data_IF_710196930677
#
_entry.id   IF_710196930677
#
_cell.length_a   1.000
_cell.length_b   1.000
_cell.length_c   1.000
_cell.angle_alpha   90.00
_cell.angle_beta   90.00
_cell.angle_gamma   90.00
#
_symmetry.space_group_name_H-M   'P 1'
#
loop_
_entity.id
_entity.type
_entity.pdbx_description
1 polymer ?
#
# COMPACT_ATOMS: atom_id res chain seq x y z
N UNK A 1 -51.56 -65.77 15.81
CA UNK A 1 -52.36 -64.44 15.78
C UNK A 1 -51.32 -63.29 16.56
N UNK A 2 -50.67 -62.49 16.31
CA UNK A 2 -50.04 -61.21 17.52
C UNK A 2 -48.41 -61.24 17.60
N UNK A 3 -48.13 -60.50 16.31
CA UNK A 3 -46.56 -59.17 17.05
C UNK A 3 -45.95 -60.10 18.24
N UNK A 4 -44.83 -59.66 17.31
CA UNK A 4 -43.26 -59.68 17.99
C UNK A 4 -42.85 -60.66 19.36
N UNK A 5 -41.77 -61.33 18.51
CA UNK A 5 -40.58 -61.49 19.23
C UNK A 5 -39.57 -61.30 18.86
N UNK A 6 -38.59 -61.00 19.36
CA UNK A 6 -37.28 -59.81 19.58
C UNK A 6 -36.16 -61.55 19.71
N UNK A 7 -35.10 -60.90 19.20
CA UNK A 7 -33.57 -60.99 18.82
C UNK A 7 -32.62 -61.97 17.92
N UNK A 8 -31.70 -62.03 17.51
CA UNK A 8 -30.77 -61.90 16.89
C UNK A 8 -30.02 -62.67 15.94
N UNK A 9 -29.05 -61.91 15.71
CA UNK A 9 -28.06 -62.38 14.12
C UNK A 9 -27.92 -62.73 13.33
N UNK A 10 -27.17 -62.42 12.01
CA UNK A 10 -25.97 -62.57 10.89
C UNK A 10 -26.47 -63.13 9.68
N UNK A 11 -25.71 -62.53 9.19
CA UNK A 11 -25.19 -62.69 7.50
C UNK A 11 -25.62 -62.98 6.36
N UNK A 12 -25.58 -61.97 5.31
CA UNK A 12 -24.81 -62.55 3.76
C UNK A 12 -26.56 -63.30 3.11
N UNK A 13 -26.85 -62.31 1.93
CA UNK A 13 -26.68 -62.64 0.37
C UNK A 13 -27.05 -61.67 -1.02
N UNK A 14 -26.32 -61.39 -1.58
CA UNK A 14 -26.55 -61.23 -3.15
C UNK A 14 -27.84 -59.95 -3.37
N UNK A 15 -26.96 -58.98 -3.63
CA UNK A 15 -27.12 -58.35 -5.12
C UNK A 15 -28.41 -57.97 -6.06
N UNK A 16 -28.82 -57.04 -6.08
CA UNK A 16 -29.07 -56.43 -7.53
C UNK A 16 -29.06 -54.83 -6.96
N UNK A 17 -28.78 -54.28 -8.54
CA UNK A 17 -29.17 -52.52 -9.03
C UNK A 17 -30.19 -51.95 -8.81
N UNK A 18 -30.04 -50.84 -8.43
CA UNK A 18 -29.57 -49.82 -8.77
C UNK A 18 -29.39 -48.04 -7.91
N UNK A 19 -28.04 -47.92 -8.71
CA UNK A 19 -27.82 -47.11 -8.05
C UNK A 19 -28.24 -45.57 -8.78
N UNK A 20 -28.73 -44.72 -7.65
CA UNK A 20 -28.25 -43.50 -7.20
C UNK A 20 -27.93 -43.08 -6.71
N UNK A 21 -26.61 -42.75 -7.01
CA UNK A 21 -25.38 -42.05 -6.41
C UNK A 21 -26.09 -40.58 -6.05
N UNK A 22 -26.55 -40.02 -5.28
CA UNK A 22 -26.39 -38.87 -4.76
C UNK A 22 -25.09 -38.29 -5.04
N UNK A 23 -24.31 -37.65 -5.96
CA UNK A 23 -23.61 -36.71 -6.04
C UNK A 23 -23.86 -35.67 -5.23
N UNK A 24 -23.11 -35.69 -4.11
CA UNK A 24 -22.49 -34.82 -3.29
C UNK A 24 -22.07 -33.81 -4.19
N UNK A 25 -22.36 -32.86 -4.77
CA UNK A 25 -21.20 -31.94 -5.24
C UNK A 25 -20.22 -31.40 -3.86
N UNK A 26 -19.51 -32.31 -3.33
CA UNK A 26 -19.03 -31.92 -2.39
C UNK A 26 -17.54 -31.07 -3.08
N UNK A 27 -18.01 -29.89 -4.19
CA UNK A 27 -16.51 -28.68 -4.05
C UNK A 27 -16.69 -27.41 -3.57
N UNK A 28 -16.96 -27.58 -2.32
CA UNK A 28 -17.00 -26.31 -1.31
C UNK A 28 -15.34 -26.32 -1.49
N UNK A 29 -14.73 -25.44 -2.40
CA UNK A 29 -13.07 -25.32 -2.86
C UNK A 29 -13.51 -23.62 -1.60
N UNK A 30 -13.01 -24.27 -0.14
CA UNK A 30 -12.28 -23.51 0.59
C UNK A 30 -11.04 -22.81 0.29
N UNK A 31 -10.55 -23.16 -0.85
CA UNK A 31 -9.66 -21.88 -0.75
C UNK A 31 -9.69 -20.45 -0.78
N UNK A 32 -9.27 -20.30 0.70
CA UNK A 32 -9.03 -18.97 1.60
C UNK A 32 -7.78 -18.03 0.60
N UNK A 33 -8.73 -16.89 -0.29
CA UNK A 33 -8.18 -16.04 -0.81
C UNK A 33 -7.11 -15.60 -0.07
N UNK A 34 -5.75 -15.67 -0.55
CA UNK A 34 -4.58 -15.62 0.32
C UNK A 34 -3.79 -14.53 -0.92
N UNK A 35 -3.16 -13.42 -0.68
CA UNK A 35 -2.63 -12.54 -1.65
C UNK A 35 -0.96 -13.27 -1.60
N UNK A 36 -0.50 -13.06 -2.75
CA UNK A 36 1.09 -13.48 -2.80
C UNK A 36 1.61 -12.50 -1.76
N UNK A 37 2.88 -13.24 -0.62
CA UNK A 37 3.40 -12.70 0.23
C UNK A 37 4.47 -11.91 -1.43
N UNK A 38 4.90 -10.99 -1.80
CA UNK A 38 5.78 -10.81 -2.52
C UNK A 38 7.11 -10.34 -1.94
N UNK A 39 8.23 -10.79 -2.30
CA UNK A 39 9.66 -10.86 -2.15
C UNK A 39 10.61 -9.78 -1.47
N UNK A 40 9.90 -8.54 -1.94
CA UNK A 40 10.38 -6.91 -1.64
C UNK A 40 9.43 -6.34 -0.81
N UNK A 41 8.73 -7.01 0.07
CA UNK A 41 7.39 -6.31 1.17
C UNK A 41 8.79 -5.49 2.43
N UNK A 42 8.05 -5.02 3.21
CA UNK A 42 8.72 -4.21 4.20
C UNK A 42 9.65 -4.98 5.31
N UNK A 43 9.12 -6.04 5.73
CA UNK A 43 9.47 -6.85 6.70
C UNK A 43 11.07 -7.44 6.31
N UNK A 44 11.18 -7.81 4.80
CA UNK A 44 12.52 -8.13 3.90
C UNK A 44 13.28 -6.82 4.06
N UNK A 45 13.14 -5.56 3.60
CA UNK A 45 13.58 -4.19 3.75
C UNK A 45 14.01 -3.41 4.86
N UNK A 46 13.35 -4.41 6.09
CA UNK A 46 13.68 -4.03 7.48
C UNK A 46 15.35 -4.61 7.94
N UNK A 47 15.60 -5.61 7.19
CA UNK A 47 16.75 -6.63 7.13
C UNK A 47 17.69 -6.00 6.39
N UNK A 48 17.63 -4.90 5.55
CA UNK A 48 18.77 -4.55 4.60
C UNK A 48 19.56 -3.03 5.21
N UNK A 49 20.95 -3.05 5.25
CA UNK A 49 21.67 -1.87 6.04
C UNK A 49 21.37 -0.75 5.16
N UNK A 50 21.03 0.08 5.56
CA UNK A 50 20.58 1.45 4.57
C UNK A 50 21.38 2.86 5.19
N UNK A 51 20.90 4.12 5.26
CA UNK A 51 21.64 4.94 5.50
C UNK A 51 21.14 5.13 7.63
N UNK A 52 20.16 4.83 8.05
CA UNK A 52 20.24 4.53 9.62
C UNK A 52 21.45 3.84 10.37
N UNK A 53 21.81 3.18 9.83
CA UNK A 53 23.07 2.14 10.04
C UNK A 53 24.74 3.11 9.83
N UNK A 54 24.89 3.72 8.27
CA UNK A 54 25.76 4.63 8.33
C UNK A 54 25.99 5.67 8.87
N UNK A 55 24.62 6.48 9.08
CA UNK A 55 24.53 7.56 9.76
C UNK A 55 25.64 7.98 10.80
N UNK A 56 25.96 7.88 11.96
CA UNK A 56 26.48 8.01 13.11
C UNK A 56 27.87 7.71 12.28
N UNK A 57 28.52 6.70 11.75
CA UNK A 57 29.84 7.06 10.93
C UNK A 57 30.33 8.58 10.61
N UNK A 58 29.19 9.03 9.41
CA UNK A 58 29.16 9.68 8.45
C UNK A 58 28.81 11.13 9.05
N UNK A 59 28.61 10.90 10.33
CA UNK A 59 28.25 12.60 11.15
C UNK A 59 29.62 12.87 11.71
N UNK A 60 30.19 11.57 12.18
CA UNK A 60 31.79 11.53 12.80
C UNK A 60 32.91 12.16 11.60
N UNK A 61 32.86 11.71 10.14
CA UNK A 61 33.70 12.33 9.39
C UNK A 61 33.45 13.20 8.88
N UNK A 62 32.15 13.87 9.28
CA UNK A 62 31.86 14.90 8.61
C UNK A 62 32.28 16.24 9.87
N UNK A 63 32.12 15.75 10.87
CA UNK A 63 32.64 16.35 12.38
C UNK A 63 31.51 17.51 12.71
N UNK A 64 30.14 16.83 12.39
CA UNK A 64 28.74 17.01 12.30
C UNK A 64 27.88 16.21 13.85
N UNK A 65 27.36 17.51 14.45
CA UNK A 65 26.41 16.81 15.52
C UNK A 65 25.33 16.36 15.36
N UNK A 66 24.42 15.46 15.37
CA UNK A 66 23.26 14.81 15.45
C UNK A 66 21.98 16.08 15.05
N UNK A 67 22.07 17.28 16.32
CA UNK A 67 21.25 18.11 15.79
C UNK A 67 21.53 19.25 14.40
N UNK A 68 23.03 19.47 14.33
CA UNK A 68 23.42 20.51 13.20
C UNK A 68 23.02 19.13 11.90
N UNK A 69 23.19 18.03 12.14
CA UNK A 69 22.59 17.32 10.93
C UNK A 69 21.06 17.68 10.14
N UNK A 70 20.55 17.18 11.55
CA UNK A 70 18.75 17.41 11.35
C UNK A 70 18.42 18.57 10.90
N UNK A 71 18.95 19.66 11.75
CA UNK A 71 18.89 21.30 11.23
C UNK A 71 19.56 21.42 9.43
N UNK A 72 20.36 21.00 8.92
CA UNK A 72 20.67 21.29 7.61
C UNK A 72 20.25 20.29 6.82
N UNK A 73 20.14 19.29 7.06
CA UNK A 73 19.26 17.78 6.08
C UNK A 73 17.81 18.45 5.52
N UNK A 74 17.26 18.73 6.25
CA UNK A 74 16.03 19.54 6.52
C UNK A 74 15.64 21.13 5.67
N UNK A 75 16.86 21.61 6.16
CA UNK A 75 16.58 23.26 5.68
C UNK A 75 17.30 23.15 3.73
N UNK A 76 16.97 24.60 3.96
CA UNK A 76 17.11 24.62 2.31
C UNK A 76 18.81 24.91 2.07
N UNK A 77 19.51 23.78 1.36
CA UNK A 77 20.61 24.00 1.00
C UNK A 77 21.50 24.87 0.20
N UNK A 78 20.85 25.81 -0.59
CA UNK A 78 21.18 27.33 -1.13
C UNK A 78 21.19 27.89 -0.12
N UNK A 79 20.92 28.27 1.17
CA UNK A 79 20.74 29.11 2.11
C UNK A 79 21.33 28.84 3.56
N UNK A 80 22.31 27.78 3.31
CA UNK A 80 23.65 27.55 4.46
C UNK A 80 25.22 28.19 4.00
N UNK A 81 25.82 27.93 4.94
CA UNK A 81 26.88 28.86 4.51
C UNK A 81 27.72 27.74 4.03
N UNK A 82 28.69 27.91 3.45
CA UNK A 82 29.57 27.19 2.43
C UNK A 82 30.19 26.20 3.26
N UNK A 83 30.77 26.33 4.36
CA UNK A 83 30.96 25.16 5.44
C UNK A 83 29.91 24.26 5.78
N UNK A 84 28.87 24.55 5.95
CA UNK A 84 27.90 24.18 6.48
C UNK A 84 27.64 22.94 5.27
N UNK A 85 27.22 23.64 4.03
CA UNK A 85 27.48 22.70 3.10
C UNK A 85 28.10 21.71 2.54
N UNK A 86 29.83 22.43 2.96
CA UNK A 86 30.79 21.21 2.73
C UNK A 86 30.55 19.87 3.66
N UNK A 87 30.10 19.97 5.35
CA UNK A 87 29.92 19.04 6.01
C UNK A 87 28.91 18.12 5.61
N UNK A 88 27.76 18.80 5.09
CA UNK A 88 26.08 17.93 4.50
C UNK A 88 26.91 17.29 3.66
N UNK A 89 27.41 17.79 2.54
CA UNK A 89 28.15 17.15 1.32
C UNK A 89 28.98 16.10 1.95
N UNK A 90 29.81 15.50 2.70
CA UNK A 90 30.47 14.82 3.34
C UNK A 90 29.66 13.64 4.06
N UNK A 91 28.72 14.03 4.45
CA UNK A 91 27.72 13.01 4.83
C UNK A 91 26.94 12.59 4.03
N UNK A 92 26.76 13.25 2.63
CA UNK A 92 25.38 12.55 1.50
C UNK A 92 26.20 11.68 0.43
N UNK A 93 27.48 12.15 0.41
CA UNK A 93 28.36 11.72 -0.71
C UNK A 93 29.13 10.17 -0.44
N UNK A 94 28.71 10.04 1.21
CA UNK A 94 29.02 8.71 2.23
C UNK A 94 28.70 7.84 2.10
N UNK A 95 26.98 8.59 1.63
CA UNK A 95 26.15 7.19 1.50
C UNK A 95 26.24 6.40 0.69
N UNK A 96 25.99 5.09 0.51
CA UNK A 96 27.02 4.23 -0.02
C UNK A 96 25.84 4.50 -1.45
N UNK A 97 25.75 4.64 -2.57
CA UNK A 97 25.86 4.74 -3.90
C UNK A 97 25.16 3.45 -4.39
N UNK A 98 23.43 4.21 -4.98
CA UNK A 98 22.79 2.73 -5.19
C UNK A 98 23.66 2.11 -6.77
N UNK A 99 23.94 0.65 -6.39
CA UNK A 99 24.23 -0.44 -7.47
C UNK A 99 23.24 -0.84 -8.27
N UNK A 100 23.06 -1.93 -9.40
CA UNK A 100 22.37 -2.54 -10.31
C UNK A 100 21.87 -3.16 -8.97
N UNK A 101 22.11 -4.08 -8.25
CA UNK A 101 21.68 -4.82 -6.84
C UNK A 101 21.22 -4.19 -5.63
N UNK A 102 20.91 -2.78 -6.07
CA UNK A 102 20.40 -1.83 -4.44
C UNK A 102 18.63 -2.08 -4.82
N UNK A 103 18.18 -2.29 -3.76
CA UNK A 103 16.56 -2.06 -3.94
C UNK A 103 16.21 -0.83 -4.00
N UNK A 104 15.61 -0.11 -4.81
CA UNK A 104 14.70 0.58 -5.08
C UNK A 104 13.52 1.03 -4.68
N UNK A 105 12.88 2.02 -4.30
CA UNK A 105 11.82 2.56 -3.99
C UNK A 105 11.44 3.82 -4.42
N UNK A 106 10.11 3.96 -4.82
CA UNK A 106 9.19 5.12 -5.52
C UNK A 106 7.78 4.83 -5.12
N UNK A 107 7.52 5.82 -3.71
CA UNK A 107 6.02 6.25 -3.48
C UNK A 107 5.05 6.68 -4.49
N UNK A 108 4.02 6.55 -5.18
CA UNK A 108 2.95 6.72 -5.73
C UNK A 108 1.64 6.78 -5.16
N UNK A 109 0.90 7.40 -5.84
CA UNK A 109 -0.32 7.30 -5.17
C UNK A 109 -1.19 6.35 -5.60
N UNK A 110 -1.99 6.08 -4.65
CA UNK A 110 -3.64 4.77 -5.09
C UNK A 110 -3.89 5.25 -6.00
N UNK A 111 -3.97 6.40 -7.10
CA UNK A 111 -4.77 6.10 -8.21
C UNK A 111 -3.73 6.05 -9.05
N UNK A 112 -2.71 6.23 -9.17
CA UNK A 112 -1.65 5.50 -10.39
C UNK A 112 -1.58 3.76 -10.53
N UNK A 113 -2.03 3.38 -9.17
CA UNK A 113 -1.62 1.95 -9.12
C UNK A 113 -2.60 0.90 -10.89
N UNK A 114 -3.81 1.32 -10.81
CA UNK A 114 -4.25 0.74 -12.29
C UNK A 114 -3.30 1.62 -13.30
N UNK A 115 -2.97 2.38 -13.27
CA UNK A 115 -2.20 3.02 -14.85
C UNK A 115 -0.67 1.87 -14.73
N UNK A 116 -0.50 1.98 -13.66
CA UNK A 116 0.95 1.04 -13.83
C UNK A 116 0.39 -0.55 -14.17
N UNK A 117 -0.82 -0.97 -13.33
CA UNK A 117 -0.99 -2.47 -13.41
C UNK A 117 -1.30 -2.77 -14.92
N UNK A 118 -2.69 -1.25 -15.81
CA UNK A 118 -2.95 -1.54 -17.19
C UNK A 118 -2.05 -1.21 -18.18
N UNK A 119 -0.67 -0.92 -17.72
CA UNK A 119 0.69 -0.83 -18.33
C UNK A 119 0.43 0.74 -19.23
N UNK A 120 -0.29 2.02 -19.01
CA UNK A 120 -0.95 2.77 -19.61
C UNK A 120 0.78 3.84 -19.04
N UNK A 121 1.57 3.31 -18.36
CA UNK A 121 2.73 4.36 -18.36
C UNK A 121 4.15 3.45 -18.69
N UNK A 122 3.73 2.63 -19.92
CA UNK A 122 4.63 1.33 -20.39
C UNK A 122 5.31 0.76 -19.59
N UNK A 123 5.35 0.44 -18.59
CA UNK A 123 6.26 -0.31 -17.09
C UNK A 123 7.54 0.99 -17.07
N UNK A 124 7.41 1.59 -17.13
CA UNK A 124 8.97 3.12 -16.83
C UNK A 124 8.21 3.30 -15.02
N UNK A 125 8.97 3.58 -14.87
CA UNK A 125 9.56 4.11 -13.33
C UNK A 125 10.55 5.64 -13.64
N UNK A 126 10.44 6.25 -12.90
CA UNK A 126 11.38 7.73 -12.59
C UNK A 126 10.80 8.58 -11.94
N UNK A 127 11.86 9.88 -12.15
CA UNK A 127 11.50 10.90 -11.09
C UNK A 127 12.49 10.65 -9.89
N UNK A 128 12.11 11.18 -8.79
CA UNK A 128 12.23 10.82 -7.40
C UNK A 128 12.26 9.42 -6.62
N UNK A 129 13.34 8.86 -6.34
CA UNK A 129 13.27 7.61 -5.65
C UNK A 129 14.21 7.24 -4.44
N UNK A 130 14.53 6.51 -3.54
CA UNK A 130 14.93 6.36 -2.69
C UNK A 130 15.73 4.63 -2.82
N UNK A 131 16.76 4.72 -2.24
CA UNK A 131 17.26 2.92 -1.69
C UNK A 131 16.18 2.90 -0.88
N UNK A 132 15.36 1.47 -1.00
CA UNK A 132 14.63 1.17 0.51
C UNK A 132 15.00 1.35 1.63
N UNK A 133 16.27 0.27 2.03
CA UNK A 133 16.88 0.61 3.15
C UNK A 133 16.91 1.50 3.97
N UNK A 134 16.86 3.06 3.07
CA UNK A 134 17.71 4.07 3.88
C UNK A 134 16.47 5.04 4.17
N UNK A 135 15.32 4.76 4.03
CA UNK A 135 14.00 4.80 4.29
C UNK A 135 13.02 3.89 5.18
N UNK A 136 13.37 2.82 5.55
CA UNK A 136 13.22 1.66 5.85
C UNK A 136 12.07 1.43 7.15
N UNK A 137 12.54 3.14 8.24
CA UNK A 137 11.65 3.23 9.13
C UNK A 137 10.24 4.13 8.56
N UNK A 138 10.09 4.57 7.54
CA UNK A 138 8.78 5.11 7.21
C UNK A 138 7.85 3.75 7.04
N UNK A 139 7.43 4.00 7.54
CA UNK A 139 6.16 2.36 7.34
C UNK A 139 4.58 2.91 7.64
N UNK A 140 4.10 3.94 8.05
CA UNK A 140 3.06 4.41 7.76
C UNK A 140 2.89 5.64 6.84
N UNK A 141 1.72 5.91 6.49
CA UNK A 141 1.22 6.68 5.56
C UNK A 141 1.29 8.25 6.00
N UNK A 142 0.85 8.59 7.14
CA UNK A 142 1.99 9.99 8.46
C UNK A 142 3.36 9.77 7.68
N UNK A 143 4.11 8.82 7.88
CA UNK A 143 5.72 8.46 8.01
C UNK A 143 5.93 8.99 6.89
N UNK A 144 5.66 8.20 5.74
CA UNK A 144 5.76 8.37 4.30
C UNK A 144 5.27 9.31 3.72
N UNK A 145 4.21 10.32 4.45
CA UNK A 145 4.10 11.83 4.10
C UNK A 145 4.92 12.92 4.63
N UNK A 146 5.17 12.67 5.51
CA UNK A 146 6.21 13.57 6.52
C UNK A 146 7.42 13.38 6.47
N UNK A 147 8.14 12.21 5.99
CA UNK A 147 9.49 11.70 6.24
C UNK A 147 9.22 12.25 4.35
N UNK A 148 9.09 11.86 3.34
CA UNK A 148 9.49 12.06 1.82
C UNK A 148 8.75 13.13 1.10
N UNK A 149 8.20 14.64 2.46
CA UNK A 149 7.44 15.86 1.85
C UNK A 149 6.46 15.42 0.56
N UNK A 150 5.42 14.64 0.86
CA UNK A 150 4.84 14.21 -0.20
C UNK A 150 3.16 15.80 -0.05
N UNK A 151 3.55 16.68 0.82
CA UNK A 151 2.78 17.96 1.41
C UNK A 151 3.31 19.15 0.23
N UNK A 152 3.43 18.48 -0.88
CA UNK A 152 3.62 19.83 -1.98
C UNK A 152 2.10 20.33 -2.92
N UNK A 153 2.67 21.32 -3.42
CA UNK A 153 1.28 22.40 -3.65
C UNK A 153 0.49 21.20 -5.26
N UNK A 154 -1.11 20.95 -4.47
CA UNK A 154 -1.37 20.25 -5.77
C UNK A 154 -0.92 18.33 -5.72
N UNK A 155 -0.42 18.18 -4.59
CA UNK A 155 -0.16 16.84 -4.54
C UNK A 155 -1.78 15.48 -4.06
N UNK A 156 -1.91 14.72 -5.19
CA UNK A 156 -2.80 13.86 -4.66
C UNK A 156 -2.81 12.55 -2.99
N UNK A 157 -1.44 13.08 -2.64
CA UNK A 157 -1.63 12.48 -1.58
C UNK A 157 -1.96 12.80 -0.15
N UNK A 158 -2.50 12.22 0.77
CA UNK A 158 -3.43 12.91 2.34
C UNK A 158 -2.27 11.56 3.13
N UNK A 159 -2.28 12.74 4.39
CA UNK A 159 -1.75 12.06 5.53
C UNK A 159 -2.15 10.93 6.17
N UNK A 160 -3.86 11.41 6.55
CA UNK A 160 -4.94 10.62 6.62
C UNK A 160 -5.22 10.04 5.49
N UNK A 161 -5.28 9.87 4.60
CA UNK A 161 -5.66 9.21 3.53
C UNK A 161 -5.72 7.87 3.27
N UNK A 162 -6.34 7.16 2.98
CA UNK A 162 -6.57 5.60 2.63
C UNK A 162 -5.48 4.98 2.29
N UNK A 163 -3.99 5.23 2.46
CA UNK A 163 -3.11 4.68 2.26
C UNK A 163 -1.64 5.33 1.08
N UNK A 164 -1.13 4.46 0.37
CA UNK A 164 -0.45 4.97 -0.83
C UNK A 164 -0.05 3.50 -1.34
N UNK A 165 0.27 3.83 -2.34
CA UNK A 165 1.35 2.74 -3.53
C UNK A 165 2.59 2.56 -3.44
N UNK A 166 3.40 1.55 -3.40
CA UNK A 166 4.59 1.86 -3.86
C UNK A 166 5.21 1.08 -4.25
N UNK A 167 6.50 0.96 -5.27
CA UNK A 167 6.82 0.41 -6.55
C UNK A 167 8.59 0.03 -6.25
N UNK A 168 8.53 -0.99 -5.49
CA UNK A 168 10.17 -1.73 -5.41
C UNK A 168 10.79 -2.82 -6.63
N UNK A 169 12.10 -1.91 -6.61
CA UNK A 169 12.93 -2.65 -7.64
C UNK A 169 14.10 -2.39 -7.62
N UNK A 170 15.12 -3.13 -8.64
CA UNK A 170 16.38 -3.13 -9.29
C UNK A 170 16.22 -2.32 -10.37
N UNK A 171 17.42 -2.17 -10.63
CA UNK A 171 17.61 -1.17 -11.88
C UNK A 171 18.87 -0.94 -12.66
N UNK A 172 18.97 -1.95 -14.13
CA UNK A 172 20.61 -1.72 -14.44
C UNK A 172 20.99 -0.44 -14.90
N UNK A 173 19.72 0.61 -14.54
CA UNK A 173 20.05 2.01 -15.80
C UNK A 173 20.44 3.09 -14.14
N UNK A 174 21.26 2.14 -13.16
CA UNK A 174 21.37 3.11 -11.21
C UNK A 174 22.56 4.11 -12.00
N UNK A 175 23.38 4.16 -13.32
CA UNK A 175 24.01 5.53 -13.80
C UNK A 175 23.31 6.24 -14.50
N UNK A 176 22.11 6.19 -14.43
CA UNK A 176 21.04 7.90 -14.50
C UNK A 176 20.20 8.16 -13.52
N UNK A 177 21.16 7.88 -12.23
CA UNK A 177 20.50 8.30 -10.83
C UNK A 177 21.28 9.47 -10.29
N UNK A 178 20.94 10.72 -10.36
CA UNK A 178 21.65 11.72 -9.66
C UNK A 178 21.19 12.00 -8.43
N UNK A 179 21.90 12.43 -7.66
CA UNK A 179 21.44 13.48 -6.30
C UNK A 179 21.57 14.49 -6.50
N UNK A 180 20.24 15.15 -6.27
CA UNK A 180 19.09 16.18 -6.41
C UNK A 180 19.89 17.57 -5.53
N UNK A 181 20.95 17.86 -6.16
CA UNK A 181 21.69 18.70 -5.96
C UNK A 181 21.53 20.30 -6.28
N UNK A 182 21.58 21.59 -5.39
CA UNK A 182 21.23 22.75 -6.13
C UNK A 182 22.49 23.06 -6.64
N UNK A 183 22.82 24.48 -7.16
CA UNK A 183 23.94 24.84 -7.63
C UNK A 183 25.17 24.99 -6.67
N UNK A 184 25.14 25.65 -5.39
CA UNK A 184 25.73 25.81 -4.45
C UNK A 184 25.87 24.67 -4.11
N UNK A 185 25.23 23.48 -4.09
CA UNK A 185 25.97 21.91 -3.90
C UNK A 185 26.14 21.55 -4.75
N UNK A 186 26.69 22.32 -5.78
CA UNK A 186 27.14 21.62 -7.42
C UNK A 186 26.59 21.00 -8.20
N UNK A 187 25.38 21.03 -7.79
CA UNK A 187 24.59 20.18 -8.85
C UNK A 187 23.79 21.48 -10.04
N UNK A 188 22.47 20.51 -11.03
CA UNK A 188 21.58 21.73 -11.47
C UNK A 188 20.47 22.05 -10.66
N UNK A 189 19.89 21.63 -9.67
CA UNK A 189 18.79 21.63 -9.55
C UNK A 189 18.20 22.84 -9.25
N UNK A 190 17.00 23.10 -9.91
CA UNK A 190 16.16 24.45 -9.66
C UNK A 190 16.20 24.83 -7.72
N UNK A 191 16.36 25.74 -6.94
CA UNK A 191 15.73 26.19 -5.89
C UNK A 191 14.01 25.86 -5.76
N UNK A 192 13.49 24.48 -5.25
CA UNK A 192 12.55 24.61 -5.43
C UNK A 192 12.35 23.39 -3.95
N UNK A 193 11.26 24.04 -2.74
CA UNK A 193 10.25 23.37 -2.31
C UNK A 193 9.83 21.84 -3.18
N UNK A 194 9.16 20.62 -2.35
CA UNK A 194 10.04 20.39 -1.24
C UNK A 194 11.18 20.17 -1.67
N UNK A 195 12.07 19.84 -2.60
CA UNK A 195 13.26 19.24 -2.64
C UNK A 195 14.17 20.74 -2.43
N UNK A 196 15.21 20.28 -1.12
CA UNK A 196 16.01 21.03 -0.74
C UNK A 196 17.50 21.78 -0.95
N UNK A 197 17.70 20.69 -2.47
CA UNK A 197 19.27 21.15 -3.02
C UNK A 197 20.14 20.14 -2.80
N UNK A 198 19.84 19.56 -1.02
CA UNK A 198 21.08 19.02 0.19
C UNK A 198 20.64 17.69 -0.79
N UNK A 199 19.82 16.39 -1.57
CA UNK A 199 20.14 15.49 -1.75
C UNK A 199 19.50 14.69 -0.26
N UNK A 200 18.84 15.37 0.12
CA UNK A 200 17.93 14.40 1.48
C UNK A 200 16.68 15.07 1.27
N UNK A 201 15.49 14.80 1.64
CA UNK A 201 14.09 14.70 1.73
C UNK A 201 14.17 16.19 3.18
N UNK A 202 13.16 17.03 2.73
CA UNK A 202 13.25 18.45 4.03
C UNK A 202 12.16 17.93 5.47
N UNK A 203 12.18 16.66 5.59
CA UNK A 203 11.52 16.11 6.38
C UNK A 203 11.24 16.23 7.71
N UNK A 204 10.08 16.20 8.09
CA UNK A 204 9.22 17.40 9.35
C UNK A 204 9.41 16.27 10.29
N UNK A 205 9.68 15.01 10.53
CA UNK A 205 9.51 14.07 11.35
C UNK A 205 10.20 13.98 12.62
N UNK A 206 11.42 14.87 12.70
CA UNK A 206 12.30 15.41 13.76
C UNK A 206 13.54 14.27 13.13
N UNK A 207 14.01 13.00 13.15
CA UNK A 207 15.14 12.45 12.74
C UNK A 207 16.44 12.52 11.42
N UNK A 208 15.57 14.15 11.00
CA UNK A 208 16.52 14.55 9.75
C UNK A 208 16.46 14.26 8.45
N UNK A 209 16.86 14.63 7.57
CA UNK A 209 16.37 14.12 5.85
C UNK A 209 16.79 12.71 5.53
N UNK A 210 15.85 12.14 4.64
CA UNK A 210 15.83 11.03 4.21
C UNK A 210 16.75 10.80 3.18
N UNK A 211 17.91 9.91 2.65
CA UNK A 211 18.67 10.31 1.09
C UNK A 211 17.50 10.22 0.05
N UNK A 212 17.59 11.08 -0.96
CA UNK A 212 16.69 11.38 -2.23
C UNK A 212 18.15 10.90 -3.19
N UNK A 213 17.24 10.35 -4.45
CA UNK A 213 18.06 10.05 -5.54
C UNK A 213 16.88 10.71 -6.91
N UNK A 214 17.04 11.02 -7.82
CA UNK A 214 16.03 11.20 -8.67
C UNK A 214 16.50 10.43 -10.62
N UNK A 215 15.76 9.72 -10.69
CA UNK A 215 16.37 9.43 -12.37
C UNK A 215 16.06 10.75 -13.52
N UNK A 216 16.38 10.86 -14.25
CA UNK A 216 17.05 11.95 -15.30
C UNK A 216 16.12 11.89 -16.52
N UNK A 217 15.17 10.60 -16.64
CA UNK A 217 14.20 9.90 -17.43
C UNK A 217 13.49 8.80 -16.75
N UNK A 218 12.63 8.26 -17.27
CA UNK A 218 11.58 6.78 -17.20
C UNK A 218 12.66 5.64 -17.93
N UNK A 219 12.49 5.00 -16.89
CA UNK A 219 13.26 3.55 -17.28
C UNK A 219 12.73 2.14 -16.48
N UNK A 220 12.56 1.30 -17.25
CA UNK A 220 12.14 0.15 -16.75
C UNK A 220 12.66 -0.61 -16.11
N UNK A 221 12.32 -1.09 -15.32
CA UNK A 221 12.85 -1.70 -13.58
C UNK A 221 13.92 -2.66 -14.22
N UNK A 222 14.25 -3.72 -13.34
CA UNK A 222 14.45 -5.28 -14.08
C UNK A 222 13.41 -5.91 -13.31
N UNK A 223 13.41 -7.54 -14.04
CA UNK A 223 12.72 -8.42 -13.65
C UNK A 223 12.36 -8.80 -12.27
N UNK A 224 11.33 -8.84 -12.20
CA UNK A 224 10.25 -9.12 -10.49
C UNK A 224 10.72 -7.70 -10.04
N UNK A 225 10.47 -7.26 -10.30
CA UNK A 225 10.25 -5.43 -9.58
C UNK A 225 8.67 -5.93 -9.14
N UNK A 226 8.22 -5.31 -8.12
CA UNK A 226 6.65 -5.44 -7.28
C UNK A 226 6.28 -3.95 -7.37
N UNK A 227 4.86 -4.59 -7.12
CA UNK A 227 4.02 -2.85 -6.82
C UNK A 227 3.21 -3.11 -5.86
N UNK A 228 3.27 -2.65 -4.82
CA UNK A 228 2.37 -2.67 -3.32
C UNK A 228 1.21 -1.76 -3.30
N UNK A 229 0.02 -1.94 -2.87
CA UNK A 229 -0.65 -1.25 -2.27
C UNK A 229 -0.65 -0.98 -0.35
N UNK A 230 -0.68 -0.29 -0.02
CA UNK A 230 -0.19 -0.06 1.23
C UNK A 230 -0.63 0.46 2.58
N UNK A 231 -1.78 -0.04 3.26
CA UNK A 231 -2.82 0.79 4.45
C UNK A 231 -2.08 1.92 5.20
N UNK A 232 -3.19 2.69 5.44
CA UNK A 232 -2.45 3.70 6.23
C UNK A 232 -1.71 3.52 7.39
N UNK A 233 -1.71 1.94 8.26
CA UNK A 233 -1.07 1.62 9.20
C UNK A 233 0.24 0.84 8.82
N UNK A 234 0.50 0.60 6.98
CA UNK A 234 1.94 0.34 6.82
C UNK A 234 1.57 -1.29 6.09
N UNK A 235 0.34 -1.92 6.19
CA UNK A 235 0.01 -2.92 5.99
C UNK A 235 0.28 -3.36 4.09
N UNK A 236 1.19 -4.12 3.50
CA UNK A 236 1.48 -4.66 2.05
C UNK A 236 0.61 -5.37 1.61
N UNK A 237 0.11 -4.96 0.59
CA UNK A 237 -0.60 -6.26 -0.14
C UNK A 237 -0.33 -6.23 -1.82
N UNK A 238 0.59 -7.14 -2.23
CA UNK A 238 0.80 -6.90 -3.67
C UNK A 238 0.03 -6.59 -4.74
N UNK A 239 0.06 -6.23 -5.73
CA UNK A 239 -0.64 -6.18 -6.73
C UNK A 239 0.07 -6.33 -8.05
N UNK A 240 1.23 -6.29 -8.07
CA UNK A 240 1.74 -6.64 -9.45
C UNK A 240 2.59 -6.86 -9.76
N UNK A 241 4.02 -7.95 -10.42
CA UNK A 241 4.92 -8.17 -10.64
C UNK A 241 5.53 -7.59 -12.03
N UNK A 242 6.74 -7.37 -12.24
CA UNK A 242 7.49 -6.70 -13.38
C UNK A 242 7.67 -8.01 -14.38
N UNK A 243 7.18 -8.16 -15.37
CA UNK A 243 7.70 -9.39 -16.29
C UNK A 243 7.41 -9.00 -17.63
N UNK A 244 8.57 -9.18 -18.28
CA UNK A 244 8.48 -9.09 -19.53
C UNK A 244 7.89 -7.76 -20.69
N UNK A 245 8.61 -6.54 -19.47
CA UNK A 245 8.30 -5.32 -19.48
C UNK A 245 7.08 -4.99 -19.71
N UNK A 246 6.45 -5.54 -18.84
CA UNK A 246 4.98 -4.95 -17.95
C UNK A 246 4.49 -5.05 -16.65
N UNK A 247 3.69 -4.73 -16.34
CA UNK A 247 3.66 -5.09 -15.06
C UNK A 247 2.12 -6.28 -15.04
N UNK A 248 2.05 -6.93 -14.26
CA UNK A 248 1.42 -8.29 -14.58
C UNK A 248 0.40 -8.44 -13.24
N UNK A 249 -0.54 -8.56 -13.09
CA UNK A 249 -1.44 -8.38 -11.86
C UNK A 249 -1.21 -9.57 -11.36
N UNK A 250 -1.38 -9.55 -9.83
CA UNK A 250 -1.22 -10.71 -9.09
C UNK A 250 -2.48 -11.07 -8.69
N UNK A 251 -3.54 -10.14 -8.53
CA UNK A 251 -5.03 -10.05 -8.64
C UNK A 251 -4.94 -11.68 -8.80
N UNK A 252 -5.95 -12.24 -7.81
CA UNK A 252 -7.05 -13.42 -8.40
C UNK A 252 -7.74 -13.48 -9.10
N UNK A 253 -7.54 -14.36 -10.12
CA UNK A 253 -8.51 -14.43 -11.18
C UNK A 253 -9.87 -14.76 -10.67
N UNK A 254 -10.76 -13.43 -10.75
CA UNK A 254 -12.28 -14.07 -9.62
C UNK A 254 -12.95 -14.88 -10.76
N UNK A 255 -13.35 -15.58 -10.88
CA UNK A 255 -14.39 -16.62 -11.98
C UNK A 255 -15.63 -16.09 -12.50
N UNK A 256 -15.82 -14.42 -12.36
CA UNK A 256 -17.28 -13.97 -11.92
C UNK A 256 -16.68 -13.13 -13.54
N UNK A 257 -17.10 -12.41 -14.36
CA UNK A 257 -16.78 -11.65 -15.37
C UNK A 257 -17.22 -10.08 -14.36
N UNK A 258 -16.11 -9.25 -14.09
CA UNK A 258 -16.46 -8.45 -12.99
C UNK A 258 -16.06 -7.09 -14.08
N UNK A 259 -17.21 -6.14 -14.39
CA UNK A 259 -16.88 -5.34 -15.02
C UNK A 259 -16.00 -4.00 -14.83
N UNK A 260 -15.69 -3.11 -15.67
CA UNK A 260 -14.65 -2.14 -15.23
C UNK A 260 -15.59 -1.76 -14.07
N UNK A 261 -15.38 -0.92 -12.49
CA UNK A 261 -15.61 -0.25 -11.74
C UNK A 261 -16.20 -1.51 -10.45
N UNK A 262 -15.89 -2.83 -10.47
CA UNK A 262 -16.67 -3.43 -9.04
C UNK A 262 -15.35 -3.89 -8.32
N UNK A 263 -13.67 -3.85 -8.51
CA UNK A 263 -13.01 -3.60 -7.59
C UNK A 263 -12.94 -2.43 -6.75
N UNK A 264 -12.96 -2.49 -5.69
CA UNK A 264 -13.19 -1.21 -5.22
C UNK A 264 -11.58 -1.56 -4.38
N UNK A 265 -10.64 -1.10 -4.36
CA UNK A 265 -8.90 -0.41 -4.03
C UNK A 265 -9.10 0.54 -2.81
N UNK A 266 -7.64 0.26 -1.88
CA UNK A 266 -7.53 1.27 -1.09
C UNK A 266 -7.85 2.89 -1.66
N UNK A 267 -8.12 3.65 -1.30
CA UNK A 267 -8.89 4.99 -1.79
C UNK A 267 -9.73 5.61 -1.08
N UNK A 268 -10.02 7.07 -1.73
CA UNK A 268 -11.23 7.92 -1.16
C UNK A 268 -11.93 7.93 -2.27
N UNK A 269 -12.91 7.37 -2.36
CA UNK A 269 -14.54 7.62 -3.13
C UNK A 269 -15.72 7.91 -2.97
N UNK A 270 -16.85 7.88 -3.91
CA UNK A 270 -17.62 9.23 -3.94
C UNK A 270 -18.70 9.29 -5.06
N UNK A 271 -19.87 8.83 -4.74
CA UNK A 271 -20.84 8.22 -5.42
C UNK A 271 -22.16 7.44 -4.57
N UNK A 272 -22.36 6.26 -4.59
CA UNK A 272 -23.14 5.65 -3.81
C UNK A 272 -22.45 4.24 -3.65
N UNK A 273 -22.72 3.54 -2.06
CA UNK A 273 -22.57 2.35 -2.52
C UNK A 273 -22.32 1.40 -3.76
N UNK A 274 -23.41 1.26 -4.50
CA UNK A 274 -23.77 0.60 -5.69
C UNK A 274 -22.60 1.06 -6.51
N UNK A 275 -22.18 2.09 -6.59
CA UNK A 275 -21.57 3.28 -7.89
C UNK A 275 -20.59 3.83 -7.45
N UNK A 276 -19.46 3.55 -6.71
CA UNK A 276 -18.25 4.24 -6.24
C UNK A 276 -17.05 4.77 -7.71
N UNK A 277 -16.71 6.23 -7.15
CA UNK A 277 -15.89 6.65 -8.39
C UNK A 277 -14.69 6.81 -7.39
N UNK A 278 -13.32 6.93 -8.01
CA UNK A 278 -11.95 7.71 -7.05
C UNK A 278 -12.45 9.02 -7.14
N UNK A 279 -12.17 9.55 -5.73
CA UNK A 279 -12.28 10.88 -5.66
C UNK A 279 -10.71 11.38 -5.10
N UNK A 280 -10.20 12.51 -5.88
CA UNK A 280 -9.49 13.23 -6.18
C UNK A 280 -9.65 14.70 -5.21
N UNK A 281 -8.97 14.60 -3.94
CA UNK A 281 -9.30 16.10 -3.29
C UNK A 281 -7.69 16.78 -4.04
N UNK A 282 -7.77 18.21 -4.20
CA UNK A 282 -7.26 19.47 -4.13
C UNK A 282 -7.13 19.75 -3.33
N UNK A 283 -5.97 20.80 -2.62
CA UNK A 283 -5.35 21.62 -1.51
C UNK A 283 -6.15 22.73 -1.45
N UNK A 284 -7.42 23.24 -2.03
CA UNK A 284 -8.30 24.19 -2.08
C UNK A 284 -9.44 23.23 -1.93
N UNK A 285 -9.21 22.21 -1.23
CA UNK A 285 -10.92 21.74 -0.77
C UNK A 285 -11.42 21.04 -1.68
N UNK A 286 -11.52 21.32 -2.89
CA UNK A 286 -12.12 20.54 -4.22
C UNK A 286 -11.48 19.31 -4.16
N UNK A 287 -13.52 18.42 -4.83
CA UNK A 287 -13.32 16.94 -4.76
C UNK A 287 -13.34 17.27 -5.99
N UNK A 288 -13.05 16.17 -6.71
CA UNK A 288 -13.51 15.29 -8.26
C UNK A 288 -13.48 13.67 -8.36
N UNK A 289 -14.69 13.58 -9.23
CA UNK A 289 -14.53 11.91 -9.35
C UNK A 289 -13.95 11.86 -10.82
N UNK A 290 -13.88 10.61 -11.12
CA UNK A 290 -13.64 10.30 -12.70
C UNK A 290 -15.27 9.80 -13.16
N UNK A 291 -15.75 10.51 -13.91
CA UNK A 291 -17.60 10.10 -14.21
C UNK A 291 -17.26 8.75 -15.59
N UNK A 292 -18.24 7.90 -15.20
CA UNK A 292 -18.50 7.04 -16.60
C UNK A 292 -18.01 7.12 -18.00
N UNK A 293 -17.67 8.23 -18.44
CA UNK A 293 -17.15 8.78 -19.74
C UNK A 293 -15.78 9.11 -19.79
N UNK A 294 -15.49 8.97 -18.40
CA UNK A 294 -13.59 9.44 -18.27
C UNK A 294 -13.32 10.34 -18.32
N UNK A 295 -14.29 11.74 -17.32
CA UNK A 295 -14.36 12.91 -17.32
C UNK A 295 -14.39 13.20 -15.83
N UNK A 296 -13.47 13.92 -15.52
CA UNK A 296 -13.24 14.78 -14.03
C UNK A 296 -14.25 15.61 -14.18
N UNK A 297 -15.17 15.27 -13.04
CA UNK A 297 -16.40 16.47 -12.38
C UNK A 297 -16.19 16.76 -10.87
N UNK A 298 -16.77 17.92 -10.43
CA UNK A 298 -16.31 18.52 -9.09
C UNK A 298 -17.70 17.56 -8.24
N UNK A 299 -17.36 16.96 -7.17
CA UNK A 299 -17.71 15.86 -6.57
C UNK A 299 -18.08 16.78 -5.49
N UNK A 300 -19.07 17.23 -4.21
CA UNK A 300 -19.61 17.52 -3.63
C UNK A 300 -20.85 16.55 -2.26
N UNK A 301 -20.77 15.43 -2.77
CA UNK A 301 -21.79 14.29 -1.96
C UNK A 301 -20.62 13.70 -1.08
N UNK A 302 -21.13 12.88 -0.44
CA UNK A 302 -20.76 11.77 0.50
C UNK A 302 -19.26 11.14 0.14
N UNK A 303 -17.72 11.14 1.02
CA UNK A 303 -16.95 10.50 0.54
C UNK A 303 -16.88 8.81 1.45
N UNK A 304 -16.46 8.24 0.93
CA UNK A 304 -16.44 6.89 0.78
C UNK A 304 -14.54 6.31 1.40
N UNK A 305 -14.33 5.94 2.84
CA UNK A 305 -12.60 5.87 2.44
C UNK A 305 -12.61 4.19 3.00
N UNK A 306 -11.67 3.38 2.06
CA UNK A 306 -12.09 2.01 1.71
C UNK A 306 -10.68 2.13 2.19
N UNK A 307 -10.25 1.59 3.05
CA UNK A 307 -9.14 0.80 3.52
C UNK A 307 -8.98 -0.72 3.14
N UNK A 308 -9.52 -1.69 2.39
CA UNK A 308 -9.18 -2.48 1.83
C UNK A 308 -10.88 -3.18 1.33
N UNK A 309 -10.80 -3.92 0.46
CA UNK A 309 -12.27 -5.24 0.02
C UNK A 309 -11.46 -6.47 0.10
N UNK A 310 -11.93 -7.24 0.88
CA UNK A 310 -11.71 -8.92 0.92
C UNK A 310 -13.27 -9.86 0.51
N UNK A 311 -12.47 -10.12 -0.55
CA UNK A 311 -13.82 -11.32 -0.56
C UNK A 311 -12.80 -12.77 -0.02
N UNK A 312 -14.21 -13.17 1.13
CA UNK A 312 -14.19 -15.08 1.86
C UNK A 312 -15.24 -15.60 1.58
N UNK A 313 -15.27 -16.97 1.39
CA UNK A 313 -16.64 -17.35 0.64
C UNK A 313 -17.24 -17.03 -0.18
N UNK A 314 -17.06 -16.54 -0.86
CA UNK A 314 -17.83 -15.94 -2.14
C UNK A 314 -18.99 -14.35 -1.69
N UNK A 315 -18.66 -13.70 -0.70
CA UNK A 315 -18.75 -12.22 -0.16
C UNK A 315 -17.63 -11.07 -0.30
N UNK A 316 -18.24 -10.08 -0.38
CA UNK A 316 -17.11 -8.88 -0.17
C UNK A 316 -17.58 -8.38 0.83
N UNK A 317 -16.93 -8.07 1.69
CA UNK A 317 -16.45 -6.99 2.20
C UNK A 317 -15.68 -5.81 2.46
N UNK A 318 -16.90 -4.49 2.50
CA UNK A 318 -16.05 -3.30 2.28
C UNK A 318 -15.76 -2.95 3.73
N UNK A 319 -14.80 -2.35 4.12
CA UNK A 319 -14.99 -1.30 5.45
C UNK A 319 -14.61 0.42 5.02
N UNK A 320 -15.29 0.92 5.57
CA UNK A 320 -15.91 2.60 5.44
C UNK A 320 -15.33 3.06 6.51
N UNK A 321 -14.30 4.49 7.03
CA UNK A 321 -14.22 4.95 8.00
C UNK A 321 -15.60 5.74 8.24
N UNK A 322 -15.82 5.48 8.99
CA UNK A 322 -17.55 6.30 9.51
C UNK A 322 -17.48 7.81 10.17
N UNK A 323 -16.59 7.77 11.10
CA UNK A 323 -15.79 9.33 11.87
C UNK A 323 -14.43 9.16 11.84
N UNK A 324 -14.20 9.95 12.36
CA UNK A 324 -12.60 9.88 13.51
C UNK A 324 -12.21 9.03 14.27
N UNK A 325 -13.19 8.39 14.83
CA UNK A 325 -13.31 7.13 15.77
C UNK A 325 -13.55 5.68 15.09
N UNK A 326 -14.25 6.24 14.68
CA UNK A 326 -15.06 4.72 13.74
C UNK A 326 -14.84 4.26 12.41
N UNK A 327 -15.38 3.06 12.88
CA UNK A 327 -15.24 2.20 10.85
C UNK A 327 -16.30 1.25 10.83
N UNK A 328 -17.25 1.80 9.54
CA UNK A 328 -18.11 0.78 9.12
C UNK A 328 -17.62 -0.37 8.29
N UNK A 329 -17.87 -1.98 9.25
CA UNK A 329 -18.11 -3.21 7.89
C UNK A 329 -19.34 -3.27 7.42
N UNK A 330 -19.23 -3.35 6.00
CA UNK A 330 -20.52 -3.98 5.31
C UNK A 330 -20.37 -4.93 4.51
N UNK A 331 -21.60 -6.18 4.56
CA UNK A 331 -21.43 -7.40 4.36
C UNK A 331 -22.56 -7.25 3.13
N UNK A 332 -22.95 -7.43 2.14
CA UNK A 332 -23.87 -7.79 1.44
C UNK A 332 -24.80 -9.04 1.47
N UNK A 333 -24.68 -9.96 2.60
CA UNK A 333 -25.48 -10.86 2.77
C UNK A 333 -25.38 -11.58 4.14
N UNK A 334 -26.38 -10.93 4.59
CA UNK A 334 -26.68 -11.29 6.38
C UNK A 334 -26.45 -12.56 7.51
N UNK A 335 -26.69 -13.62 5.87
CA UNK A 335 -26.85 -15.06 6.78
C UNK A 335 -24.99 -15.42 7.24
N UNK A 336 -24.44 -14.70 6.73
CA UNK A 336 -22.33 -15.15 7.00
C UNK A 336 -22.19 -14.09 8.36
N UNK A 337 -22.74 -13.51 9.49
CA UNK A 337 -22.26 -13.19 9.94
C UNK A 337 -22.11 -14.09 11.71
N UNK A 338 -22.54 -15.44 11.85
CA UNK A 338 -21.90 -16.83 12.51
C UNK A 338 -21.06 -17.55 12.06
N UNK A 339 -20.04 -17.05 11.44
CA UNK A 339 -18.73 -17.63 10.48
C UNK A 339 -17.62 -16.97 10.48
N UNK A 340 -17.70 -15.67 11.21
CA UNK A 340 -16.86 -14.92 10.83
C UNK A 340 -15.98 -14.71 12.04
N UNK A 341 -14.31 -15.50 12.07
CA UNK A 341 -13.28 -15.12 12.91
C UNK A 341 -12.83 -14.16 13.31
N UNK A 342 -12.73 -13.63 14.16
CA UNK A 342 -12.15 -12.50 14.52
C UNK A 342 -10.79 -12.30 15.09
N UNK A 343 -10.13 -13.66 14.65
CA UNK A 343 -8.56 -13.49 14.27
C UNK A 343 -8.02 -13.29 13.71
N UNK A 344 -8.75 -13.00 12.44
CA UNK A 344 -8.62 -12.93 10.91
C UNK A 344 -8.43 -11.21 10.76
N UNK A 345 -9.03 -10.51 11.83
CA UNK A 345 -9.40 -9.42 11.92
C UNK A 345 -8.11 -8.97 12.24
N UNK A 346 -7.43 -9.29 13.55
CA UNK A 346 -6.45 -9.14 14.23
C UNK A 346 -4.88 -9.25 13.80
N UNK A 347 -4.80 -9.99 12.65
CA UNK A 347 -3.82 -10.01 11.88
C UNK A 347 -3.20 -9.34 10.87
N UNK A 348 -3.76 -8.11 10.60
CA UNK A 348 -3.03 -7.47 9.99
C UNK A 348 -3.92 -6.80 8.25
N UNK A 349 -5.20 -6.95 8.08
CA UNK A 349 -6.05 -6.65 7.08
C UNK A 349 -7.00 -4.88 7.49
N UNK A 350 -7.17 -5.20 8.70
CA UNK A 350 -8.33 -4.36 8.66
C UNK A 350 -7.78 -3.39 10.52
N UNK A 351 -7.57 -1.62 10.65
CA UNK A 351 -7.47 -1.05 11.44
C UNK A 351 -8.93 -1.04 12.64
N UNK A 352 -8.10 -1.34 13.82
CA UNK A 352 -8.81 -1.83 14.78
C UNK A 352 -9.23 -0.13 15.46
N UNK A 353 -10.22 0.38 15.68
CA UNK A 353 -11.10 -0.12 17.50
C UNK A 353 -12.84 0.65 16.66
N UNK A 354 -13.95 -0.09 17.61
CA UNK A 354 -15.14 0.03 18.01
C UNK A 354 -15.14 0.23 19.57
N UNK A 355 -16.54 0.78 19.59
CA UNK A 355 -16.67 1.59 21.34
C UNK A 355 -18.02 1.04 21.64
N UNK A 356 -18.11 0.68 22.93
CA UNK A 356 -18.74 -0.77 23.12
C UNK A 356 -20.45 -0.97 23.57
N UNK A 357 -20.98 0.31 23.14
CA UNK A 357 -22.59 0.76 23.06
C UNK A 357 -23.37 -0.39 21.80
N UNK A 358 -22.62 -0.36 21.17
CA UNK A 358 -22.83 -0.81 19.34
C UNK A 358 -23.15 -2.68 19.20
N UNK A 359 -22.09 -2.97 20.36
CA UNK A 359 -22.10 -4.61 20.39
C UNK A 359 -23.13 -5.14 20.77
N UNK A 360 -23.77 -3.93 22.19
CA UNK A 360 -25.30 -4.55 22.96
C UNK A 360 -26.42 -4.82 22.32
N UNK A 361 -26.60 -3.98 21.06
CA UNK A 361 -27.82 -5.11 20.34
C UNK A 361 -27.55 -5.67 19.55
N UNK A 362 -26.57 -6.25 19.39
CA UNK A 362 -26.69 -7.34 18.19
C UNK A 362 -27.20 -8.60 19.10
N UNK A 363 -27.30 -8.63 20.60
CA UNK A 363 -27.39 -9.62 21.44
C UNK A 363 -28.71 -9.81 21.58
N UNK A 364 -30.08 -9.12 21.44
CA UNK A 364 -31.57 -9.14 21.93
C UNK A 364 -32.10 -9.99 20.51
N UNK A 365 -31.14 -10.00 19.39
CA UNK A 365 -32.70 -11.18 18.18
C UNK A 365 -32.15 -12.48 18.43
N UNK A 366 -30.42 -13.00 18.49
CA UNK A 366 -29.84 -14.30 18.85
C UNK A 366 -30.18 -15.29 20.16
N UNK A 367 -31.05 -14.99 21.06
CA UNK A 367 -31.60 -15.35 22.27
C UNK A 367 -33.44 -16.19 22.34
N UNK A 368 -33.50 -15.52 21.09
CA UNK A 368 -34.88 -16.42 20.79
C UNK A 368 -35.02 -17.10 20.02
N UNK A 369 -33.52 -18.20 19.35
CA UNK A 369 -33.49 -19.45 19.24
C UNK A 369 -32.20 -20.18 19.84
#
# INVERSE_FOLDING_TARGET
MNTRALKFMLCVAFYLLIGVSFFSCDNDDDSVISWPKGEFNHSKIQQLEGFWEQKPALLTAANMSVGEFIEWSTDSAWSLAQTERAKLRIVRDGITTPSASTLLEKVITLQDVPVYMNNTYGGTVGGFVSAAADIKSLSTMYDVYYGTRLDYPGTKFLPDGAGYAVIRFTSSNVTHLEIPYCTEMGGTFAHAWPNTGGGFTSSTLGDGGFPEYRFDNYYAPDQGAELYEVTPLGNEILRATFEGMKWVTTEPATKSAVKWGSSVRNGVYGGSVEDLSPVITFSDGRKQILNKQGEYIDYTGDLFYVSTVAEYKNFSMRVWRYDEQHYLLTISDFQAFSELNLDLIERGVYGKIVLSEEAGNLHEEISRQ
#
